data_IF_133344273044
#
_entry.id   IF_133344273044
#
_cell.length_a   1.000
_cell.length_b   1.000
_cell.length_c   1.000
_cell.angle_alpha   90.00
_cell.angle_beta   90.00
_cell.angle_gamma   90.00
#
_symmetry.space_group_name_H-M   'P 1'
#
loop_
_entity.id
_entity.type
_entity.pdbx_description
1 polymer ?
#
# COMPACT_ATOMS: atom_id res chain seq x y z
N UNK A 1 8.31 -8.07 23.22
CA UNK A 1 8.71 -7.16 22.35
C UNK A 1 9.16 -7.76 20.71
N UNK A 2 9.31 -9.06 20.62
CA UNK A 2 9.65 -9.30 19.71
C UNK A 2 8.91 -10.03 18.28
N UNK A 3 7.40 -9.58 18.34
CA UNK A 3 6.49 -9.89 17.55
C UNK A 3 5.88 -7.81 17.43
N UNK A 4 6.67 -7.08 18.28
CA UNK A 4 5.90 -4.97 17.73
C UNK A 4 6.07 -5.00 16.36
N UNK A 5 6.99 -5.16 15.97
CA UNK A 5 7.12 -5.00 14.48
C UNK A 5 6.63 -5.27 13.00
N UNK A 6 6.50 -6.76 13.43
CA UNK A 6 5.09 -6.93 12.23
C UNK A 6 4.33 -6.73 13.03
N UNK A 7 3.51 -6.72 14.24
CA UNK A 7 1.97 -6.32 14.53
C UNK A 7 2.13 -4.63 14.23
N UNK A 8 2.94 -4.04 13.79
CA UNK A 8 2.45 -2.65 13.45
C UNK A 8 2.08 -2.87 11.85
N UNK A 9 3.68 -3.17 11.38
CA UNK A 9 2.74 -3.60 9.74
C UNK A 9 1.95 -4.50 9.52
N UNK A 10 1.28 -5.15 9.94
CA UNK A 10 -0.26 -5.55 10.38
C UNK A 10 -1.36 -4.67 10.14
N UNK A 11 -1.20 -3.74 11.81
CA UNK A 11 -1.90 -2.89 11.96
C UNK A 11 -2.05 -1.56 11.15
N UNK A 12 -0.82 -1.22 10.78
CA UNK A 12 -0.96 0.01 9.45
C UNK A 12 -1.30 -0.75 8.18
N UNK A 13 -1.01 -2.13 8.36
CA UNK A 13 -1.48 -2.58 6.45
C UNK A 13 -3.28 -2.40 6.40
N UNK A 14 -3.60 -3.14 7.44
CA UNK A 14 -5.11 -3.48 7.57
C UNK A 14 -5.75 -2.23 7.56
N UNK A 15 -5.25 -1.24 8.29
CA UNK A 15 -6.15 0.24 8.62
C UNK A 15 -5.88 0.80 7.14
N UNK A 16 -4.56 1.13 6.65
CA UNK A 16 -4.33 1.15 5.22
C UNK A 16 -5.57 1.16 4.12
N UNK A 17 -5.18 -0.57 4.06
CA UNK A 17 -6.14 -1.26 3.33
C UNK A 17 -7.86 -0.81 3.81
N UNK A 18 -7.92 -0.78 4.82
CA UNK A 18 -9.84 -0.05 4.92
C UNK A 18 -9.63 1.09 4.28
N UNK A 19 -8.94 2.19 4.76
CA UNK A 19 -9.25 3.44 3.80
C UNK A 19 -9.22 3.58 2.77
N UNK A 20 -8.43 2.66 1.77
CA UNK A 20 -8.16 2.94 0.32
C UNK A 20 -9.42 1.69 -0.02
N UNK A 21 -10.06 0.89 0.55
CA UNK A 21 -11.32 0.20 0.22
C UNK A 21 -12.40 0.74 -0.24
N UNK A 22 -12.76 1.48 1.15
CA UNK A 22 -13.74 2.62 1.47
C UNK A 22 -13.83 3.64 0.13
N UNK A 23 -12.71 4.13 -0.61
CA UNK A 23 -12.12 5.36 -1.49
C UNK A 23 -12.64 4.02 -2.71
N UNK A 24 -12.60 2.69 -2.71
CA UNK A 24 -12.86 2.03 -4.12
C UNK A 24 -14.17 1.80 -3.88
N UNK A 25 -15.13 1.51 -3.11
CA UNK A 25 -16.28 1.78 -2.86
C UNK A 25 -17.14 2.33 -3.39
N UNK A 26 -16.75 4.22 -3.11
CA UNK A 26 -17.15 5.12 -3.04
C UNK A 26 -16.83 4.98 -4.84
N UNK A 27 -15.41 5.24 -5.43
CA UNK A 27 -15.45 6.15 -6.93
C UNK A 27 -15.08 4.59 -7.56
N UNK A 28 -15.34 3.50 -7.25
CA UNK A 28 -14.71 1.85 -8.39
C UNK A 28 -13.72 2.27 -9.28
N UNK A 29 -12.51 2.99 -8.46
CA UNK A 29 -11.21 2.84 -9.59
C UNK A 29 -11.09 1.69 -9.83
N UNK A 30 -10.14 1.46 -10.64
CA UNK A 30 -9.56 -0.57 -10.78
C UNK A 30 -8.19 -0.46 -9.82
N UNK A 31 -7.54 0.95 -10.19
CA UNK A 31 -6.23 0.70 -9.26
C UNK A 31 -6.38 1.13 -7.49
N UNK A 32 -7.33 1.46 -6.96
CA UNK A 32 -8.23 1.26 -5.83
C UNK A 32 -8.22 -0.09 -5.09
N UNK A 33 -8.72 -0.56 -6.09
CA UNK A 33 -9.43 -2.39 -5.65
C UNK A 33 -8.26 -2.84 -5.18
N UNK A 34 -7.27 -2.50 -6.91
CA UNK A 34 -5.65 -3.41 -6.05
C UNK A 34 -5.19 -3.33 -5.27
N UNK A 35 -4.69 -2.24 -4.98
CA UNK A 35 -4.00 -1.56 -4.00
C UNK A 35 -4.31 -1.93 -2.31
N UNK A 36 -6.34 -1.65 -2.01
CA UNK A 36 -6.72 -2.15 -1.68
C UNK A 36 -6.41 -4.16 -0.92
N UNK A 37 -6.49 -4.62 -1.97
CA UNK A 37 -5.84 -6.28 -1.89
C UNK A 37 -4.50 -6.30 -1.43
N UNK A 38 -3.36 -5.29 -2.39
CA UNK A 38 -1.93 -5.80 -1.84
C UNK A 38 -1.83 -5.41 -0.27
N UNK A 39 -2.30 -4.14 0.30
CA UNK A 39 -2.59 -3.69 1.62
C UNK A 39 -3.34 -4.63 2.22
N UNK A 40 -4.26 -5.54 2.01
CA UNK A 40 -4.63 -6.39 2.80
C UNK A 40 -3.84 -7.70 2.99
N UNK A 41 -3.33 -8.13 2.26
CA UNK A 41 -2.49 -9.42 1.80
C UNK A 41 -0.88 -8.97 2.43
N UNK A 42 -0.29 -7.59 2.83
CA UNK A 42 0.35 -7.11 3.38
C UNK A 42 0.22 -7.64 4.97
N UNK A 43 -0.97 -6.97 5.44
CA UNK A 43 -1.24 -7.44 6.85
C UNK A 43 -1.68 -8.91 7.17
N UNK A 44 -2.17 -10.11 6.29
CA UNK A 44 -2.10 -10.94 6.49
C UNK A 44 -0.74 -11.48 6.64
N UNK A 45 -0.09 -11.05 6.01
CA UNK A 45 1.52 -11.45 5.25
C UNK A 45 2.51 -11.49 6.91
N UNK A 46 2.10 -10.20 7.30
CA UNK A 46 2.81 -10.07 9.00
C UNK A 46 1.64 -10.73 9.83
N UNK A 47 0.64 -11.03 10.25
CA UNK A 47 -0.07 -12.15 10.77
C UNK A 47 0.47 -13.44 10.69
N UNK A 48 0.78 -14.00 9.62
CA UNK A 48 0.71 -15.14 9.19
C UNK A 48 1.89 -15.53 9.50
N UNK A 49 3.75 -14.25 9.49
CA UNK A 49 4.81 -14.92 10.41
C UNK A 49 4.47 -14.75 11.67
N UNK A 50 3.77 -13.91 12.23
CA UNK A 50 3.34 -13.94 13.93
C UNK A 50 2.92 -15.62 13.95
N UNK A 51 1.66 -16.29 13.30
CA UNK A 51 1.45 -17.51 13.51
C UNK A 51 2.25 -18.33 13.34
N UNK A 52 2.87 -18.55 12.01
CA UNK A 52 4.34 -18.95 11.59
C UNK A 52 5.11 -19.28 12.73
N UNK A 53 5.52 -18.51 13.42
CA UNK A 53 6.55 -18.45 14.09
C UNK A 53 5.92 -18.77 16.06
N UNK A 54 4.66 -18.27 16.28
CA UNK A 54 4.30 -18.82 17.46
C UNK A 54 4.07 -20.30 17.57
N UNK A 55 3.04 -20.78 16.55
CA UNK A 55 2.71 -22.21 16.31
C UNK A 55 3.65 -23.42 15.58
N UNK A 56 4.77 -22.96 15.53
CA UNK A 56 5.93 -23.59 14.43
C UNK A 56 5.27 -24.13 13.18
N UNK A 57 4.43 -23.28 12.45
CA UNK A 57 3.73 -24.03 11.75
C UNK A 57 4.12 -23.07 10.11
N UNK A 58 5.00 -24.32 9.48
CA UNK A 58 5.43 -24.24 8.20
C UNK A 58 4.44 -24.35 7.29
N UNK A 59 2.84 -24.09 7.15
CA UNK A 59 2.17 -23.88 6.63
C UNK A 59 1.72 -22.57 6.94
N UNK A 60 1.33 -21.81 7.91
CA UNK A 60 1.71 -20.41 7.88
C UNK A 60 2.81 -19.77 7.51
N UNK A 61 4.16 -19.77 7.91
CA UNK A 61 5.27 -19.44 7.25
C UNK A 61 4.87 -19.30 5.20
N UNK A 62 4.56 -20.63 4.38
CA UNK A 62 4.02 -20.27 3.47
C UNK A 62 3.35 -19.04 2.97
N UNK A 63 2.10 -19.02 3.91
CA UNK A 63 1.21 -18.49 4.03
C UNK A 63 1.69 -16.70 4.06
N UNK A 64 2.89 -16.44 4.97
CA UNK A 64 3.52 -15.14 4.63
C UNK A 64 4.26 -15.03 3.69
N UNK A 65 5.25 -16.13 3.03
CA UNK A 65 5.85 -15.77 1.70
C UNK A 65 5.02 -15.69 0.66
N UNK A 66 3.81 -16.20 0.35
CA UNK A 66 2.93 -15.72 -0.63
C UNK A 66 2.40 -14.80 -0.69
N UNK A 67 1.86 -13.88 0.76
CA UNK A 67 1.11 -13.01 0.47
C UNK A 67 1.84 -11.62 0.87
N UNK A 68 2.94 -12.16 1.43
CA UNK A 68 3.89 -10.41 1.85
C UNK A 68 5.08 -10.84 1.01
N UNK A 69 5.87 -11.81 0.75
CA UNK A 69 7.51 -12.14 0.03
C UNK A 69 7.18 -11.77 -1.28
N UNK A 70 6.04 -12.38 -1.83
CA UNK A 70 5.21 -12.43 -3.39
C UNK A 70 4.84 -11.57 -3.95
N UNK A 71 3.61 -12.01 -3.25
CA UNK A 71 2.14 -10.98 -3.79
C UNK A 71 2.10 -9.40 -3.69
N UNK A 72 2.55 -9.03 -2.70
CA UNK A 72 2.49 -7.50 -1.87
C UNK A 72 2.73 -6.63 -3.01
N UNK A 73 4.07 -6.80 -3.07
CA UNK A 73 4.81 -5.26 -3.73
C UNK A 73 4.40 -5.74 -4.97
N UNK A 74 3.99 -6.71 -5.87
CA UNK A 74 3.59 -6.69 -7.11
C UNK A 74 2.35 -5.98 -7.39
N UNK A 75 1.37 -6.10 -6.68
CA UNK A 75 0.12 -6.04 -6.44
C UNK A 75 0.16 -4.15 -6.21
N UNK A 76 0.57 -3.61 -5.76
CA UNK A 76 0.75 -2.29 -5.10
C UNK A 76 1.39 -1.57 -6.33
N UNK A 77 2.63 -2.05 -6.86
CA UNK A 77 2.69 -1.48 -8.27
C UNK A 77 1.83 -1.62 -9.55
N UNK A 78 1.20 -2.65 -9.65
CA UNK A 78 0.04 -3.16 -10.48
C UNK A 78 -0.86 -2.04 -10.51
N UNK A 79 -1.13 -1.54 -9.45
CA UNK A 79 -2.51 -0.21 -8.49
C UNK A 79 -1.96 1.23 -9.31
N UNK A 80 -0.35 1.43 -8.72
CA UNK A 80 0.22 2.15 -9.72
C UNK A 80 0.54 2.53 -11.49
N UNK A 81 0.30 1.19 -11.83
CA UNK A 81 0.33 0.90 -13.55
C UNK A 81 -1.27 1.38 -13.79
N UNK A 82 -2.02 1.28 -13.00
CA UNK A 82 -3.53 1.34 -13.36
C UNK A 82 -3.85 3.03 -13.36
N UNK A 83 -2.64 3.54 -12.68
CA UNK A 83 -2.58 4.87 -12.58
C UNK A 83 -2.05 5.64 -13.88
N UNK A 84 -0.93 5.07 -14.52
CA UNK A 84 -0.32 5.12 -15.23
C UNK A 84 -0.24 5.28 -16.89
N UNK A 85 -0.18 4.26 -16.89
CA UNK A 85 -0.81 3.05 -18.20
C UNK A 85 -2.46 2.92 -19.11
N UNK A 86 -2.74 2.82 -19.90
CA UNK A 86 -3.83 2.46 -20.50
C UNK A 86 -4.88 1.17 -19.58
N UNK A 87 -5.67 1.29 -19.64
CA UNK A 87 -6.54 0.33 -19.08
C UNK A 87 -5.98 -1.48 -19.51
N UNK A 88 -6.09 -1.40 -20.82
CA UNK A 88 -5.99 -2.60 -22.00
C UNK A 88 -4.51 -2.80 -21.48
N UNK A 89 -3.24 -1.88 -21.24
CA UNK A 89 -2.13 -2.72 -21.28
C UNK A 89 -1.87 -2.79 -19.22
N UNK A 90 -2.41 -2.19 -18.54
CA UNK A 90 -2.25 -2.42 -17.11
C UNK A 90 -3.48 -3.88 -16.72
N UNK A 91 -4.48 -3.91 -17.56
CA UNK A 91 -4.92 -5.41 -17.51
C UNK A 91 -4.55 -6.39 -17.89
N UNK A 92 -3.48 -6.36 -19.22
CA UNK A 92 -2.79 -7.59 -19.42
C UNK A 92 -1.60 -7.59 -18.79
N UNK A 93 -1.19 -6.75 -18.46
CA UNK A 93 -0.36 -6.61 -17.20
C UNK A 93 -0.46 -7.90 -15.66
N UNK A 94 -1.77 -6.99 -15.29
CA UNK A 94 -2.46 -8.14 -14.46
C UNK A 94 -2.66 -9.15 -14.23
N UNK A 95 -3.23 -9.63 -15.95
CA UNK A 95 -2.81 -11.41 -15.98
C UNK A 95 -2.02 -11.72 -15.93
N UNK A 96 -0.58 -11.29 -16.99
CA UNK A 96 0.84 -11.52 -16.40
C UNK A 96 1.25 -11.93 -15.09
N UNK A 97 0.80 -10.94 -13.99
CA UNK A 97 0.98 -11.38 -12.78
C UNK A 97 0.40 -12.20 -12.13
N UNK A 98 -0.65 -12.25 -12.48
CA UNK A 98 -1.36 -13.45 -11.95
C UNK A 98 -1.16 -14.83 -12.18
N UNK A 99 -0.79 -14.94 -13.68
CA UNK A 99 0.08 -16.20 -14.04
C UNK A 99 1.58 -16.69 -13.66
N UNK A 100 2.27 -15.55 -13.26
CA UNK A 100 3.42 -15.42 -12.75
C UNK A 100 3.31 -16.01 -11.02
N UNK A 101 2.39 -15.25 -10.58
CA UNK A 101 2.15 -15.73 -9.02
C UNK A 101 1.57 -16.99 -9.28
N UNK A 102 0.85 -17.50 -9.75
CA UNK A 102 0.52 -18.90 -9.46
C UNK A 102 1.29 -19.74 -9.54
N UNK A 103 2.93 -19.25 -10.52
CA UNK A 103 4.11 -20.16 -10.68
C UNK A 103 4.29 -19.90 -9.19
N UNK A 104 5.00 -18.69 -8.78
CA UNK A 104 5.21 -18.24 -7.53
C UNK A 104 4.96 -19.39 -6.61
N UNK A 105 3.59 -19.25 -6.10
CA UNK A 105 2.41 -19.96 -5.07
C UNK A 105 2.78 -21.32 -5.55
N UNK A 106 3.05 -22.20 -6.62
CA UNK A 106 3.76 -23.65 -6.77
C UNK A 106 4.39 -23.96 -6.41
N UNK A 107 5.73 -23.07 -6.43
CA UNK A 107 7.17 -22.78 -5.94
C UNK A 107 7.33 -23.00 -4.31
N UNK A 108 6.36 -21.59 -3.74
CA UNK A 108 6.56 -21.86 -2.26
C UNK A 108 5.93 -22.96 -1.53
N UNK A 109 4.80 -23.66 -2.21
CA UNK A 109 4.16 -24.51 -1.43
C UNK A 109 4.54 -25.60 -1.93
N UNK A 110 5.82 -26.00 -3.01
CA UNK A 110 6.33 -27.28 -3.34
C UNK A 110 7.79 -27.36 -2.95
N UNK A 111 8.60 -26.26 -2.25
CA UNK A 111 9.60 -25.73 -1.65
C UNK A 111 9.77 -26.84 -0.51
N UNK A 112 10.76 -27.53 -0.60
CA UNK A 112 11.40 -28.11 1.07
C UNK A 112 11.55 -27.26 2.03
N UNK A 113 11.22 -27.23 3.15
CA UNK A 113 11.43 -26.70 4.34
C UNK A 113 11.66 -27.21 5.40
N UNK A 114 12.56 -25.99 6.14
CA UNK A 114 13.52 -26.71 7.12
C UNK A 114 12.81 -25.90 8.33
N UNK A 115 11.92 -26.73 8.97
CA UNK A 115 11.80 -26.84 10.85
C UNK A 115 12.94 -26.15 11.26
N UNK A 116 13.96 -26.34 11.85
CA UNK A 116 15.21 -26.07 12.71
C UNK A 116 15.34 -24.66 12.15
N UNK A 117 15.56 -24.04 10.54
CA UNK A 117 15.58 -22.52 10.59
C UNK A 117 14.34 -21.70 10.89
N UNK A 118 13.01 -22.77 10.55
CA UNK A 118 12.34 -22.23 11.91
C UNK A 118 12.11 -21.79 12.80
N UNK A 119 12.61 -22.41 13.74
CA UNK A 119 12.73 -22.35 14.82
C UNK A 119 14.10 -21.04 15.71
N UNK A 120 14.94 -21.45 15.08
CA UNK A 120 16.16 -20.02 14.83
C UNK A 120 14.40 -18.63 14.70
N UNK A 121 14.37 -18.75 13.86
CA UNK A 121 13.47 -17.63 12.97
C UNK A 121 11.99 -17.08 14.17
N UNK A 122 11.58 -17.75 15.01
CA UNK A 122 11.07 -18.35 16.28
C UNK A 122 11.89 -17.34 17.36
N UNK A 123 12.78 -18.26 17.69
CA UNK A 123 13.77 -17.79 18.75
C UNK A 123 14.13 -16.12 18.86
N UNK A 124 13.97 -15.85 17.98
CA UNK A 124 14.52 -14.59 17.65
C UNK A 124 13.71 -13.26 17.20
N UNK A 125 12.25 -14.03 16.86
CA UNK A 125 11.52 -12.82 16.41
C UNK A 125 11.64 -12.24 15.01
N UNK A 126 13.51 -12.30 14.82
CA UNK A 126 13.77 -11.50 13.73
C UNK A 126 13.68 -12.32 12.14
N UNK A 127 14.52 -11.36 11.29
CA UNK A 127 14.43 -11.86 9.88
C UNK A 127 13.33 -12.20 9.28
N UNK A 128 13.49 -12.17 7.75
CA UNK A 128 12.80 -12.82 7.08
C UNK A 128 12.32 -14.02 6.75
N UNK A 129 13.50 -15.12 7.25
CA UNK A 129 13.20 -16.36 7.43
C UNK A 129 14.00 -17.16 6.10
N UNK A 130 14.77 -16.53 5.09
CA UNK A 130 15.26 -16.77 4.00
C UNK A 130 15.50 -18.14 3.87
N UNK A 131 15.79 -18.87 4.58
CA UNK A 131 16.65 -20.15 4.77
C UNK A 131 15.50 -21.40 5.10
N UNK A 132 14.43 -20.54 5.80
CA UNK A 132 13.26 -21.25 6.31
C UNK A 132 12.25 -22.19 4.49
N UNK A 133 12.79 -21.77 3.88
CA UNK A 133 12.00 -22.57 2.28
C UNK A 133 13.34 -22.43 1.45
N UNK A 134 13.46 -23.51 0.57
CA UNK A 134 14.39 -23.48 -0.07
C UNK A 134 13.74 -23.29 -1.13
N UNK A 135 13.94 -22.13 -2.31
CA UNK A 135 12.99 -22.19 -3.32
C UNK A 135 14.14 -22.31 -4.58
N UNK A 136 15.31 -22.38 -4.48
CA UNK A 136 15.92 -22.66 -5.31
C UNK A 136 15.74 -21.43 -6.96
N UNK A 137 15.84 -22.12 -7.93
CA UNK A 137 16.03 -21.20 -9.08
C UNK A 137 13.97 -20.78 -9.23
N UNK A 138 13.34 -21.07 -8.14
CA UNK A 138 11.98 -20.38 -8.45
C UNK A 138 11.75 -18.92 -7.38
N UNK A 139 13.49 -18.47 -6.93
CA UNK A 139 13.96 -17.41 -5.83
C UNK A 139 13.55 -16.44 -7.26
N UNK A 140 14.15 -16.38 -8.53
CA UNK A 140 13.87 -15.69 -9.55
C UNK A 140 12.64 -15.09 -9.90
N UNK A 141 11.17 -15.51 -9.75
CA UNK A 141 9.89 -14.95 -9.30
C UNK A 141 9.86 -14.21 -8.17
N UNK A 142 10.43 -14.70 -7.27
CA UNK A 142 10.05 -13.22 -6.15
C UNK A 142 10.72 -11.91 -6.30
N UNK A 143 11.82 -12.33 -6.85
CA UNK A 143 12.87 -11.22 -7.54
C UNK A 143 12.08 -10.53 -8.43
N UNK A 144 11.47 -11.18 -9.29
CA UNK A 144 11.06 -10.58 -10.67
C UNK A 144 9.73 -9.60 -10.22
N UNK A 145 8.57 -10.48 -9.23
CA UNK A 145 7.70 -9.45 -8.34
C UNK A 145 7.51 -8.99 -7.70
N UNK A 146 9.22 -8.66 -6.60
CA UNK A 146 9.12 -7.73 -6.34
C UNK A 146 9.73 -6.37 -6.89
N UNK A 147 10.69 -6.69 -7.73
CA UNK A 147 11.50 -5.81 -8.39
C UNK A 147 9.81 -5.11 -9.52
N UNK A 148 8.93 -5.64 -10.21
CA UNK A 148 7.67 -4.98 -10.26
C UNK A 148 7.64 -4.19 -10.04
N UNK A 149 6.86 -4.43 -8.77
CA UNK A 149 6.30 -3.90 -7.50
C UNK A 149 6.97 -2.51 -7.59
N UNK A 150 8.34 -2.59 -7.05
CA UNK A 150 9.20 -1.37 -6.64
C UNK A 150 9.25 -0.42 -7.84
N UNK A 151 9.64 -0.61 -9.14
CA UNK A 151 9.96 -0.37 -10.57
C UNK A 151 8.31 0.31 -10.26
N UNK A 152 6.84 -0.26 -10.69
CA UNK A 152 5.87 0.04 -10.65
C UNK A 152 5.31 1.90 -9.52
N UNK A 153 5.50 1.08 -7.82
CA UNK A 153 5.69 2.46 -7.47
C UNK A 153 6.28 3.26 -7.51
N UNK A 154 7.73 3.21 -7.14
CA UNK A 154 8.75 4.32 -7.04
C UNK A 154 8.68 4.83 -8.46
N UNK A 155 8.20 5.01 -9.62
CA UNK A 155 8.64 4.64 -10.92
C UNK A 155 7.18 5.99 -11.19
N UNK A 156 6.21 5.40 -10.76
CA UNK A 156 4.73 6.11 -10.70
C UNK A 156 4.84 7.42 -9.99
N UNK A 157 5.59 7.16 -8.67
CA UNK A 157 5.60 8.49 -8.00
C UNK A 157 6.17 9.43 -8.24
N UNK A 158 7.78 8.97 -8.48
CA UNK A 158 8.51 9.76 -9.11
C UNK A 158 8.61 10.62 -10.29
N UNK A 159 7.69 10.28 -11.18
CA UNK A 159 6.97 10.54 -12.45
C UNK A 159 5.97 11.78 -12.02
N UNK A 160 5.34 11.21 -11.01
CA UNK A 160 3.84 12.28 -10.40
C UNK A 160 4.64 13.01 -10.13
N UNK A 161 5.37 13.42 -8.82
CA UNK A 161 5.88 14.54 -8.47
C UNK A 161 7.08 14.99 -9.41
N UNK A 162 7.65 14.99 -10.23
CA UNK A 162 8.48 16.00 -11.46
C UNK A 162 7.13 16.32 -12.03
N UNK A 163 6.23 16.28 -12.06
CA UNK A 163 5.20 16.67 -13.15
C UNK A 163 4.37 17.70 -12.16
N UNK A 164 4.16 16.92 -10.77
CA UNK A 164 3.86 18.24 -9.71
C UNK A 164 4.61 19.36 -9.74
N UNK A 165 5.92 19.40 -9.91
CA UNK A 165 6.93 20.71 -9.71
C UNK A 165 6.85 21.41 -10.97
N UNK A 166 6.90 20.94 -12.20
CA UNK A 166 6.52 21.45 -13.48
C UNK A 166 5.19 22.09 -13.26
N UNK A 167 3.96 21.88 -12.85
CA UNK A 167 2.41 22.80 -12.88
C UNK A 167 2.61 23.29 -11.69
N UNK A 168 3.62 23.65 -10.97
CA UNK A 168 3.45 24.71 -9.31
C UNK A 168 2.34 24.12 -8.57
N UNK A 169 2.07 22.46 -8.47
CA UNK A 169 0.95 22.41 -8.25
C UNK A 169 1.09 22.26 -6.61
N UNK A 170 0.20 21.96 -5.61
CA UNK A 170 0.15 22.29 -4.05
C UNK A 170 1.14 21.11 -3.24
N UNK A 171 1.91 21.79 -2.71
CA UNK A 171 3.23 21.05 -1.76
C UNK A 171 2.71 20.30 -1.17
N UNK A 172 1.38 19.87 -0.50
CA UNK A 172 1.31 18.34 -0.10
C UNK A 172 1.32 17.64 -1.43
N UNK A 173 1.20 17.61 -2.76
CA UNK A 173 0.73 16.37 -3.56
C UNK A 173 2.61 16.10 -3.57
N UNK A 174 3.23 17.19 -3.70
CA UNK A 174 4.96 16.36 -3.90
C UNK A 174 5.33 15.84 -2.49
N UNK A 175 4.81 16.72 -1.21
CA UNK A 175 5.21 15.64 0.01
C UNK A 175 4.64 14.19 0.05
N UNK A 176 3.19 14.43 -0.19
CA UNK A 176 2.53 13.07 -0.45
C UNK A 176 3.49 11.49 -1.62
N UNK A 177 3.63 12.32 -2.56
CA UNK A 177 4.60 11.27 -3.42
C UNK A 177 6.11 11.13 -2.99
N UNK A 178 6.73 12.13 -2.47
CA UNK A 178 7.95 11.99 -1.98
C UNK A 178 7.93 10.52 -0.94
N UNK A 179 6.73 10.90 0.48
CA UNK A 179 6.97 10.49 1.08
C UNK A 179 6.35 8.45 0.87
N UNK A 180 5.70 8.30 -0.59
CA UNK A 180 5.36 7.37 -1.09
C UNK A 180 6.65 6.44 -1.74
N UNK A 181 7.40 7.38 -2.48
CA UNK A 181 8.22 6.81 -2.80
C UNK A 181 9.67 6.30 -2.21
N UNK A 182 9.74 7.15 -0.94
CA UNK A 182 10.48 7.38 0.29
C UNK A 182 10.65 5.65 0.98
N UNK A 183 8.87 5.79 1.44
CA UNK A 183 8.53 4.40 2.04
C UNK A 183 9.27 3.26 0.83
N UNK A 184 8.52 3.12 -0.02
CA UNK A 184 9.32 2.32 -1.32
C UNK A 184 10.55 1.53 -1.08
N UNK A 185 11.32 2.36 -1.34
CA UNK A 185 12.61 2.63 -1.03
C UNK A 185 12.86 1.97 0.10
N UNK A 186 12.28 2.20 1.24
CA UNK A 186 12.90 1.91 2.68
C UNK A 186 12.25 0.23 2.08
N UNK A 187 11.42 0.03 2.25
CA UNK A 187 10.70 -1.43 2.42
C UNK A 187 11.56 -2.40 1.24
N UNK A 188 11.72 -1.76 -0.03
CA UNK A 188 12.52 -2.85 -0.80
C UNK A 188 14.32 -2.82 -0.18
N UNK A 189 14.72 -1.87 0.41
CA UNK A 189 16.32 -2.12 1.01
C UNK A 189 15.97 -2.97 2.20
N UNK A 190 14.65 -3.32 2.94
CA UNK A 190 14.01 -4.63 3.67
C UNK A 190 14.68 -5.63 3.21
N UNK A 191 13.75 -6.12 1.81
CA UNK A 191 14.30 -7.35 1.48
C UNK A 191 15.36 -7.43 0.74
N UNK A 192 16.35 -6.55 0.66
CA UNK A 192 17.67 -6.98 0.30
C UNK A 192 18.60 -7.19 1.78
N UNK A 193 18.43 -5.96 2.72
CA UNK A 193 18.28 -6.23 4.03
C UNK A 193 18.30 -8.27 4.49
N UNK A 194 16.96 -8.57 4.27
CA UNK A 194 16.52 -9.73 4.79
C UNK A 194 17.60 -10.92 4.24
N UNK A 195 18.02 -10.65 2.80
CA UNK A 195 19.36 -11.81 2.27
C UNK A 195 20.52 -11.29 2.59
N UNK A 196 21.04 -10.22 3.06
CA UNK A 196 22.58 -9.61 2.96
C UNK A 196 23.18 -9.94 4.86
N UNK A 197 21.54 -9.75 5.59
CA UNK A 197 21.98 -9.21 7.31
C UNK A 197 21.49 -10.37 7.70
N UNK A 198 21.47 -11.46 7.39
CA UNK A 198 20.69 -12.85 7.63
C UNK A 198 20.29 -12.86 9.34
N UNK A 199 19.12 -13.07 9.64
CA UNK A 199 18.37 -13.06 11.38
C UNK A 199 18.89 -12.04 11.90
N UNK A 200 19.17 -10.59 11.00
CA UNK A 200 18.83 -9.46 12.25
C UNK A 200 17.84 -9.12 12.28
N UNK A 201 17.13 -8.24 13.54
CA UNK A 201 15.93 -7.54 13.64
C UNK A 201 15.65 -6.47 12.84
N UNK A 202 16.72 -5.85 12.07
CA UNK A 202 16.98 -5.16 10.59
C UNK A 202 15.81 -5.32 9.83
N UNK A 203 15.37 -6.29 9.34
CA UNK A 203 14.32 -6.27 8.55
C UNK A 203 12.79 -6.02 8.95
N UNK A 204 12.23 -6.62 9.83
CA UNK A 204 11.00 -5.98 10.14
C UNK A 204 10.75 -4.76 10.90
N UNK A 205 11.92 -4.33 11.40
CA UNK A 205 12.19 -2.65 11.69
C UNK A 205 11.70 -1.70 10.40
N UNK A 206 12.74 -2.19 9.57
CA UNK A 206 13.19 -1.54 8.30
C UNK A 206 11.47 -1.69 7.42
N UNK A 207 11.14 -2.59 7.59
CA UNK A 207 9.95 -2.75 6.78
C UNK A 207 8.71 -2.32 7.53
N UNK A 208 8.46 -2.33 9.05
CA UNK A 208 7.55 -1.58 9.88
C UNK A 208 7.70 0.54 9.39
N UNK A 209 8.97 0.51 9.44
CA UNK A 209 9.27 1.96 9.00
C UNK A 209 8.83 2.71 7.43
N UNK A 210 8.91 1.71 6.55
CA UNK A 210 9.18 1.77 5.29
C UNK A 210 7.20 1.52 5.09
N UNK A 211 6.69 0.82 5.48
CA UNK A 211 4.64 0.56 6.07
C UNK A 211 4.42 1.93 6.43
N UNK A 212 4.90 2.50 7.30
CA UNK A 212 4.22 3.45 8.30
C UNK A 212 4.38 4.69 7.35
N UNK A 213 5.88 5.10 7.14
CA UNK A 213 6.09 6.20 5.56
C UNK A 213 5.40 6.58 4.58
N UNK A 214 4.86 4.90 3.97
CA UNK A 214 4.31 4.80 2.72
C UNK A 214 2.85 5.34 3.37
N UNK A 215 2.29 5.03 4.60
CA UNK A 215 0.79 5.32 4.52
C UNK A 215 0.75 6.92 4.75
N UNK A 216 1.78 7.82 5.57
CA UNK A 216 1.89 8.58 6.00
C UNK A 216 1.75 9.76 4.80
N UNK A 217 2.27 9.51 3.78
CA UNK A 217 2.17 9.45 1.99
C UNK A 217 1.15 9.65 1.86
N UNK A 218 0.14 8.60 1.77
CA UNK A 218 -0.90 8.47 1.30
C UNK A 218 -2.24 9.51 1.91
N UNK A 219 -1.48 9.13 3.91
CA UNK A 219 -2.66 10.37 4.29
C UNK A 219 -2.71 11.56 3.84
N UNK A 220 -0.89 12.29 3.09
CA UNK A 220 -1.05 13.81 2.97
C UNK A 220 -1.83 14.18 1.62
N UNK A 221 -1.70 12.71 0.78
CA UNK A 221 -2.69 13.50 -0.42
C UNK A 221 -4.40 14.17 -0.32
N UNK A 222 -4.21 14.92 -1.14
CA UNK A 222 -5.91 15.67 -1.02
C UNK A 222 -6.52 14.54 -1.47
N UNK A 223 -7.64 14.32 -0.52
CA UNK A 223 -8.67 13.68 -1.08
C UNK A 223 -8.36 12.34 0.01
N UNK A 224 -7.59 12.29 0.81
CA UNK A 224 -7.50 11.13 1.28
C UNK A 224 -8.40 10.93 2.85
N UNK A 225 -8.80 9.90 2.80
CA UNK A 225 -9.77 10.23 4.05
C UNK A 225 -10.22 10.76 5.06
N UNK A 226 -8.81 10.94 5.64
CA UNK A 226 -8.99 12.20 7.17
C UNK A 226 -8.95 13.57 6.34
N UNK A 227 -8.50 13.48 5.64
CA UNK A 227 -8.79 14.72 4.64
C UNK A 227 -9.89 15.21 5.06
N UNK A 228 -11.16 14.47 4.42
CA UNK A 228 -12.10 14.64 4.22
C UNK A 228 -12.87 15.13 6.11
N UNK A 229 -12.46 15.72 6.37
CA UNK A 229 -13.10 16.63 7.37
C UNK A 229 -14.79 17.01 7.12
N UNK A 230 -15.76 16.88 7.37
CA UNK A 230 -16.88 17.56 6.70
C UNK A 230 -17.06 18.96 7.13
N UNK A 231 -17.20 19.67 6.53
CA UNK A 231 -17.05 20.95 6.39
C UNK A 231 -18.36 21.50 7.19
N UNK A 232 -18.60 20.91 8.35
CA UNK A 232 -20.19 21.18 8.83
C UNK A 232 -20.37 22.88 9.41
N UNK A 233 -19.69 23.66 9.06
CA UNK A 233 -19.50 24.90 9.50
C UNK A 233 -18.89 26.36 8.77
N UNK A 234 -19.70 25.77 7.06
CA UNK A 234 -19.67 26.61 6.30
C UNK A 234 -21.12 27.17 5.64
N UNK A 235 -22.25 26.87 6.38
CA UNK A 235 -23.51 26.91 5.83
C UNK A 235 -24.82 27.74 6.65
N UNK A 236 -23.99 28.58 7.30
CA UNK A 236 -24.60 29.37 8.83
C UNK A 236 -24.02 30.49 8.43
N UNK A 237 -23.51 31.02 7.62
CA UNK A 237 -23.23 32.76 7.56
C UNK A 237 -24.13 33.35 6.25
N UNK A 238 -25.54 33.56 6.67
CA UNK A 238 -26.53 34.11 5.58
C UNK A 238 -26.21 35.15 5.39
N UNK A 239 -25.90 35.40 3.68
CA UNK A 239 -26.27 36.29 2.89
C UNK A 239 -27.34 37.26 3.09
N UNK A 240 -27.26 38.56 3.49
CA UNK A 240 -28.99 39.26 3.57
C UNK A 240 -29.03 39.72 2.10
N UNK A 241 -30.59 38.93 2.10
CA UNK A 241 -31.53 39.27 0.47
C UNK A 241 -31.14 41.11 0.47
N UNK A 242 -31.11 41.86 -0.32
CA UNK A 242 -30.87 43.15 -0.85
C UNK A 242 -32.13 42.84 -1.69
N UNK A 243 -33.20 44.10 -0.83
CA UNK A 243 -33.92 45.17 -1.69
C UNK A 243 -34.77 45.25 -2.70
N UNK A 244 -36.13 44.32 -2.47
CA UNK A 244 -37.31 44.76 -3.49
C UNK A 244 -37.88 45.58 -2.45
N UNK A 245 -37.40 46.76 -2.30
CA UNK A 245 -38.15 48.13 -1.94
C UNK A 245 -39.33 48.34 -2.77
N UNK A 246 -40.67 47.61 -2.27
CA UNK A 246 -42.26 48.22 -3.35
C UNK A 246 -42.59 48.94 -1.79
N UNK A 247 -42.91 50.51 -1.37
CA UNK A 247 -43.90 50.85 -1.09
C UNK A 247 -45.16 51.70 -1.54
N UNK A 248 -45.84 52.16 -1.50
CA UNK A 248 -47.23 51.95 -2.35
C UNK A 248 -47.57 53.75 -1.72
N UNK A 249 -48.39 54.06 -3.50
CA UNK A 249 -49.32 55.39 -3.04
C UNK A 249 -48.64 56.50 -3.72
N UNK A 250 -49.77 57.04 -5.27
CA UNK A 250 -49.50 58.45 -5.02
C UNK A 250 -50.07 58.50 -6.77
N UNK A 251 -50.96 59.12 -7.95
CA UNK A 251 -52.13 59.68 -7.51
C UNK A 251 -52.65 59.70 -8.88
N UNK A 252 -53.83 59.37 -8.97
CA UNK A 252 -55.06 60.33 -10.07
C UNK A 252 -54.69 60.87 -10.81
N UNK A 253 -55.56 61.15 -12.06
CA UNK A 253 -55.44 61.84 -13.37
C UNK A 253 -56.70 60.73 -14.13
N UNK A 254 -57.97 61.32 -14.45
CA UNK A 254 -59.33 60.55 -15.35
C UNK A 254 -59.02 60.67 -16.69
N UNK A 255 -60.15 61.12 -17.74
CA UNK A 255 -60.85 61.78 -17.58
C UNK A 255 -62.29 61.06 -17.72
#
# INVERSE_FOLDING_TARGET
MQYLYPAVVAAVSFAFAALVLRQYVHRRRPQQAVWALSLFLSGVGAVAFILSTVWLSLAWFRVYYLTGALLMAALLGQGSLYMALPRRVAGGLLWALVALGAVGAYVIFRAPADLQALRQVAATGAGAGVHVLDLGPGLAVLILMNTYGTVGVFGVALWSAWRVLRRRSPGRLLLGNALIAGGTLINAAAGTMARVLQGSGAFWVTLAAGTVVLFAGFLAMPGSALAQRPDVAREGSGRPRRDAARRPGDEVGSP
#
